data_IF_245467176099
#
_entry.id   IF_245467176099
#
_cell.length_a   1.000
_cell.length_b   1.000
_cell.length_c   1.000
_cell.angle_alpha   90.00
_cell.angle_beta   90.00
_cell.angle_gamma   90.00
#
_symmetry.space_group_name_H-M   'P 1'
#
loop_
_entity.id
_entity.type
_entity.pdbx_description
1 polymer ?
#
# COMPACT_ATOMS: atom_id res chain seq x y z
N UNK A 1 -14.76 -8.06 21.07
CA UNK A 1 -14.93 -8.37 19.92
C UNK A 1 -13.95 -10.27 19.83
N UNK A 2 -14.51 -10.74 18.61
CA UNK A 2 -13.92 -11.98 18.75
C UNK A 2 -12.74 -12.53 18.22
N UNK A 3 -11.29 -12.74 19.13
CA UNK A 3 -9.95 -13.29 18.39
C UNK A 3 -10.17 -13.73 16.96
N UNK A 4 -11.27 -14.67 16.89
CA UNK A 4 -11.24 -15.69 15.87
C UNK A 4 -11.21 -14.85 14.76
N UNK A 5 -12.12 -13.77 14.79
CA UNK A 5 -11.93 -12.82 13.61
C UNK A 5 -11.02 -11.86 13.26
N UNK A 6 -10.37 -11.51 13.92
CA UNK A 6 -9.00 -10.90 13.68
C UNK A 6 -8.25 -11.54 13.44
N UNK A 7 -7.49 -12.77 13.86
CA UNK A 7 -6.63 -13.76 13.50
C UNK A 7 -6.87 -14.30 11.99
N UNK A 8 -8.64 -14.63 11.50
CA UNK A 8 -8.73 -14.66 10.15
C UNK A 8 -8.25 -13.51 9.55
N UNK A 9 -8.99 -12.20 9.40
CA UNK A 9 -8.06 -10.79 8.62
C UNK A 9 -6.75 -10.96 8.55
N UNK A 10 -6.06 -11.20 9.57
CA UNK A 10 -4.37 -10.81 9.84
C UNK A 10 -3.91 -12.29 8.60
N UNK A 11 -4.43 -13.36 8.54
CA UNK A 11 -3.82 -14.42 7.77
C UNK A 11 -4.45 -14.22 6.61
N UNK A 12 -5.67 -14.09 6.14
CA UNK A 12 -6.40 -13.82 4.86
C UNK A 12 -5.91 -12.67 4.27
N UNK A 13 -6.03 -11.80 4.81
CA UNK A 13 -5.84 -10.32 4.16
C UNK A 13 -5.02 -9.82 4.36
N UNK A 14 -3.85 -9.75 5.59
CA UNK A 14 -2.89 -9.17 5.60
C UNK A 14 -2.05 -10.17 4.91
N UNK A 15 -1.86 -11.37 5.32
CA UNK A 15 -0.80 -12.24 5.13
C UNK A 15 -1.01 -12.82 3.64
N UNK A 16 -2.21 -13.73 3.62
CA UNK A 16 -2.37 -14.07 2.40
C UNK A 16 -2.51 -12.84 0.87
N UNK A 17 -3.14 -11.84 1.36
CA UNK A 17 -3.43 -10.97 -0.05
C UNK A 17 -2.61 -9.42 0.10
N UNK A 18 -2.60 -8.89 0.87
CA UNK A 18 -1.37 -8.04 0.99
C UNK A 18 0.37 -8.13 1.34
N UNK A 19 0.59 -9.02 1.62
CA UNK A 19 1.81 -9.40 1.38
C UNK A 19 2.16 -10.44 0.32
N UNK A 20 1.22 -11.60 0.05
CA UNK A 20 1.12 -12.53 -0.94
C UNK A 20 0.93 -12.20 -2.27
N UNK A 21 -0.12 -11.55 -2.66
CA UNK A 21 -0.53 -10.75 -3.63
C UNK A 21 -0.27 -9.67 -4.25
N UNK A 22 -0.53 -8.51 -3.56
CA UNK A 22 -0.50 -7.12 -3.83
C UNK A 22 1.17 -6.48 -4.59
N UNK A 23 2.02 -7.20 -3.75
CA UNK A 23 3.31 -6.69 -4.16
C UNK A 23 3.86 -7.18 -5.82
N UNK A 24 2.73 -8.51 -6.26
CA UNK A 24 3.34 -9.03 -7.53
C UNK A 24 2.70 -7.98 -8.26
N UNK A 25 1.68 -7.74 -8.14
CA UNK A 25 0.63 -7.09 -9.20
C UNK A 25 0.99 -5.32 -8.60
N UNK A 26 1.64 -4.77 -8.13
CA UNK A 26 2.99 -3.71 -7.92
C UNK A 26 3.75 -3.66 -8.48
N UNK A 27 5.07 -4.63 -8.86
CA UNK A 27 6.06 -4.94 -9.66
C UNK A 27 4.97 -4.98 -11.66
N UNK A 28 4.12 -5.97 -11.53
CA UNK A 28 3.62 -5.89 -13.01
C UNK A 28 3.34 -4.30 -13.44
N UNK A 29 2.28 -3.63 -12.79
CA UNK A 29 1.94 -2.18 -12.95
C UNK A 29 3.15 -1.39 -13.09
N UNK A 30 4.24 -1.52 -12.06
CA UNK A 30 5.38 0.17 -12.18
C UNK A 30 5.78 -0.39 -13.68
N UNK A 31 6.43 -1.88 -13.87
CA UNK A 31 6.94 -2.25 -14.80
C UNK A 31 6.37 -1.29 -15.84
N UNK A 32 5.28 -1.70 -16.17
CA UNK A 32 4.90 -0.93 -17.12
C UNK A 32 4.79 0.07 -17.50
N UNK A 33 4.03 0.80 -15.94
CA UNK A 33 4.37 2.50 -16.35
C UNK A 33 5.36 3.59 -16.62
N UNK A 34 6.51 2.33 -15.99
CA UNK A 34 8.09 3.24 -16.15
C UNK A 34 8.21 3.46 -17.21
N UNK A 35 7.90 1.90 -18.25
CA UNK A 35 8.29 1.68 -19.60
C UNK A 35 7.50 2.84 -20.51
N UNK A 36 5.89 3.00 -20.19
CA UNK A 36 4.93 4.37 -21.15
C UNK A 36 5.29 4.90 -20.63
N UNK A 37 5.95 5.40 -19.46
CA UNK A 37 6.24 7.05 -19.21
C UNK A 37 7.81 6.93 -19.75
N UNK A 38 8.82 6.34 -19.94
CA UNK A 38 9.74 6.52 -20.83
C UNK A 38 9.55 7.14 -22.46
N UNK A 39 8.71 5.93 -22.93
CA UNK A 39 8.05 6.00 -24.25
C UNK A 39 7.17 7.11 -24.22
N UNK A 40 6.61 7.98 -23.76
CA UNK A 40 6.01 9.07 -23.53
C UNK A 40 7.51 10.23 -23.77
N UNK A 41 8.12 10.46 -22.64
CA UNK A 41 9.26 11.30 -22.89
C UNK A 41 10.02 11.16 -23.77
N UNK A 42 10.15 10.30 -24.80
CA UNK A 42 10.63 10.25 -26.00
C UNK A 42 10.03 10.54 -27.28
N UNK A 43 8.94 10.48 -27.23
CA UNK A 43 8.08 10.59 -28.41
C UNK A 43 7.70 12.60 -28.42
N UNK A 44 7.65 13.20 -26.96
CA UNK A 44 7.24 14.71 -27.24
C UNK A 44 8.97 15.32 -27.35
N UNK A 45 10.49 14.21 -27.25
CA UNK A 45 11.29 15.15 -28.45
C UNK A 45 11.56 14.39 -29.44
N UNK A 46 10.50 13.77 -29.99
CA UNK A 46 10.32 13.52 -31.20
C UNK A 46 9.49 14.52 -32.19
N UNK A 47 9.33 14.27 -33.33
CA UNK A 47 8.55 14.93 -34.53
C UNK A 47 6.86 14.23 -34.59
N UNK A 48 6.71 13.32 -33.71
CA UNK A 48 5.28 12.90 -33.28
C UNK A 48 4.79 11.98 -32.26
N UNK A 49 4.44 12.85 -31.82
CA UNK A 49 3.56 12.65 -30.24
C UNK A 49 2.03 12.16 -30.60
N UNK A 50 2.16 10.88 -30.22
CA UNK A 50 1.06 9.85 -30.41
C UNK A 50 -0.14 10.09 -29.08
N UNK A 51 -1.14 10.27 -29.07
CA UNK A 51 -2.31 10.04 -28.45
C UNK A 51 -2.64 8.43 -27.33
N UNK A 52 -1.55 7.84 -28.16
CA UNK A 52 -2.48 5.88 -27.74
C UNK A 52 -1.08 6.14 -26.48
N UNK A 53 0.13 7.04 -26.37
CA UNK A 53 0.82 6.92 -25.31
C UNK A 53 0.65 7.19 -23.72
N UNK A 54 0.04 8.62 -24.23
CA UNK A 54 -0.83 9.25 -22.99
C UNK A 54 -1.76 8.55 -22.89
N UNK A 55 -2.53 7.65 -23.30
CA UNK A 55 -3.55 6.73 -22.72
C UNK A 55 -3.18 5.97 -22.16
N UNK A 56 -2.08 5.01 -22.34
CA UNK A 56 -1.60 4.14 -21.92
C UNK A 56 -0.65 4.10 -20.49
N UNK A 57 -0.22 5.41 -20.50
CA UNK A 57 0.30 5.84 -19.24
C UNK A 57 -1.26 6.35 -18.09
N UNK A 58 -2.00 6.56 -18.54
CA UNK A 58 -3.32 7.29 -17.77
C UNK A 58 -4.00 5.94 -17.41
N UNK A 59 -4.06 4.53 -18.03
CA UNK A 59 -4.74 2.91 -17.85
C UNK A 59 -3.73 2.99 -16.60
N UNK A 60 -2.56 2.85 -16.76
CA UNK A 60 -1.22 2.27 -15.54
C UNK A 60 -1.66 3.43 -14.21
N UNK A 61 -1.78 4.36 -14.06
CA UNK A 61 -2.35 5.23 -13.11
C UNK A 61 -3.84 4.59 -12.72
N UNK A 62 -4.62 4.46 -13.34
CA UNK A 62 -5.83 4.05 -12.99
C UNK A 62 -5.98 2.89 -12.35
N UNK A 63 -4.75 1.43 -13.13
CA UNK A 63 -4.52 0.21 -12.21
C UNK A 63 -3.64 0.61 -11.00
N UNK A 64 -2.80 1.84 -10.81
CA UNK A 64 -2.22 2.00 -9.58
C UNK A 64 -3.19 2.83 -8.57
N UNK A 65 -3.96 3.57 -8.70
CA UNK A 65 -5.01 3.81 -7.86
C UNK A 65 -5.65 2.90 -7.08
N UNK A 66 -6.47 2.34 -8.01
CA UNK A 66 -7.25 0.94 -7.64
C UNK A 66 -6.29 -0.04 -6.58
N UNK A 67 -4.83 -0.47 -7.03
CA UNK A 67 -4.22 -0.91 -6.13
C UNK A 67 -4.33 0.07 -4.06
N UNK A 68 -3.83 0.98 -4.81
CA UNK A 68 -3.73 1.79 -3.57
C UNK A 68 -5.18 1.91 -2.54
N UNK A 69 -6.29 1.70 -3.00
CA UNK A 69 -7.49 1.78 -2.92
C UNK A 69 -7.58 0.18 -2.32
N UNK A 70 -7.23 -1.19 -2.60
CA UNK A 70 -7.27 -2.01 -2.06
C UNK A 70 -6.34 -1.82 -0.78
N UNK A 71 -5.11 -1.53 -0.46
CA UNK A 71 -4.58 -1.50 0.27
C UNK A 71 -5.49 -0.91 1.63
N UNK A 72 -5.99 0.49 1.08
CA UNK A 72 -6.40 1.03 1.97
C UNK A 72 -7.93 0.46 3.04
N UNK A 73 -8.63 -0.42 2.15
CA UNK A 73 -9.65 -1.38 2.37
C UNK A 73 -9.23 -2.36 3.16
N UNK A 74 -7.94 -2.72 2.76
CA UNK A 74 -7.10 -3.85 4.01
C UNK A 74 -7.13 -2.93 5.08
N UNK A 75 -6.26 -1.87 5.35
CA UNK A 75 -6.18 -0.85 6.28
C UNK A 75 -7.63 -0.71 7.23
N UNK A 76 -8.82 -0.12 6.25
CA UNK A 76 -9.78 0.18 6.93
C UNK A 76 -10.63 -1.12 7.53
N UNK A 77 -10.80 -2.92 7.02
CA UNK A 77 -11.04 -3.94 7.51
C UNK A 77 -10.17 -3.59 8.90
N UNK A 78 -9.20 -3.37 8.80
CA UNK A 78 -8.04 -3.48 10.42
C UNK A 78 -8.41 -2.38 11.03
N UNK A 79 -8.79 -1.87 11.06
CA UNK A 79 -9.60 -0.67 11.82
C UNK A 79 -11.05 -0.74 12.69
N UNK A 80 -11.49 -1.56 11.89
CA UNK A 80 -12.88 -2.14 12.17
C UNK A 80 -13.18 -2.86 13.68
N UNK A 81 -11.87 -3.34 13.73
CA UNK A 81 -11.20 -4.24 14.77
C UNK A 81 -10.75 -3.26 16.16
N UNK A 82 -10.66 -2.53 15.64
CA UNK A 82 -9.98 -1.43 16.94
C UNK A 82 -11.32 -0.43 17.44
N UNK A 83 -12.51 -0.54 16.88
CA UNK A 83 -13.91 -0.21 17.44
C UNK A 83 -13.94 1.51 17.22
N UNK A 84 -14.80 2.04 17.15
CA UNK A 84 -15.36 3.69 17.24
C UNK A 84 -14.64 4.05 18.12
N UNK A 85 -14.02 3.57 19.57
CA UNK A 85 -13.70 4.33 20.86
C UNK A 85 -12.63 5.11 21.09
N UNK A 86 -11.78 5.20 19.52
CA UNK A 86 -10.81 5.97 19.99
C UNK A 86 -9.98 7.02 18.93
N UNK A 87 -10.79 7.46 18.55
CA UNK A 87 -10.67 8.80 17.57
C UNK A 87 -10.70 10.47 18.66
N UNK A 88 -11.01 9.97 19.31
CA UNK A 88 -10.56 11.63 20.34
C UNK A 88 -11.00 11.06 22.23
N UNK A 89 -9.91 10.77 22.46
CA UNK A 89 -9.48 11.54 23.87
C UNK A 89 -9.99 10.09 25.12
N UNK A 90 -9.47 8.90 25.58
CA UNK A 90 -9.17 8.76 26.73
C UNK A 90 -8.50 7.90 27.02
N UNK A 91 -6.90 8.42 27.28
CA UNK A 91 -5.71 8.06 27.38
C UNK A 91 -5.51 7.13 29.20
N UNK A 92 -6.78 6.99 29.44
CA UNK A 92 -6.72 6.17 30.84
C UNK A 92 -7.02 4.68 30.82
N UNK A 93 -8.15 3.91 29.50
CA UNK A 93 -7.96 2.61 29.79
C UNK A 93 -7.13 1.96 29.05
N UNK A 94 -6.19 1.01 30.06
CA UNK A 94 -5.23 0.01 29.89
C UNK A 94 -5.66 -1.00 28.35
N UNK A 95 -4.70 -0.19 27.59
CA UNK A 95 -5.20 -1.03 25.98
C UNK A 95 -4.93 -2.46 25.89
N UNK A 96 -5.63 -3.23 25.94
CA UNK A 96 -5.00 -4.82 25.72
C UNK A 96 -3.72 -4.79 24.99
N UNK A 97 -2.61 -5.89 25.11
CA UNK A 97 -1.72 -5.73 24.30
C UNK A 97 -1.69 -6.19 23.17
N UNK A 98 -3.38 -6.83 22.84
CA UNK A 98 -3.28 -7.38 21.44
C UNK A 98 -3.63 -6.29 20.44
N UNK A 99 -4.57 -5.59 20.64
CA UNK A 99 -5.19 -4.21 20.39
C UNK A 99 -3.92 -2.99 19.57
N UNK A 100 -2.77 -3.00 21.21
CA UNK A 100 -1.93 -1.95 20.88
C UNK A 100 -1.18 -2.67 19.50
N UNK A 101 -0.87 -3.48 19.58
CA UNK A 101 0.17 -4.59 18.78
C UNK A 101 -0.33 -4.37 17.10
N UNK A 102 -1.91 -4.91 17.04
CA UNK A 102 -2.61 -4.02 16.23
C UNK A 102 -2.45 -2.95 15.07
N UNK A 103 -3.17 -1.76 16.41
CA UNK A 103 -2.86 -0.49 16.03
C UNK A 103 -1.28 0.44 15.75
N UNK A 104 -0.29 -0.32 16.03
CA UNK A 104 0.94 -0.25 15.80
C UNK A 104 1.33 -0.49 14.43
N UNK A 105 0.83 -1.80 13.77
CA UNK A 105 0.92 -2.60 12.55
C UNK A 105 -0.17 -1.29 11.60
N UNK A 106 -0.92 -1.09 11.60
CA UNK A 106 -1.80 -0.60 10.97
C UNK A 106 -1.33 0.66 10.97
N UNK A 107 -0.72 1.50 11.62
CA UNK A 107 0.08 2.74 11.48
C UNK A 107 0.93 2.87 10.92
N UNK A 108 2.18 1.38 10.60
CA UNK A 108 2.78 1.42 9.99
C UNK A 108 2.83 1.08 8.40
N UNK A 109 1.46 0.40 8.07
CA UNK A 109 0.68 0.06 7.03
C UNK A 109 0.14 1.46 6.07
N UNK A 110 -0.41 2.34 6.81
CA UNK A 110 -0.87 3.66 6.59
C UNK A 110 0.12 4.14 6.30
N UNK A 111 1.33 4.27 6.72
CA UNK A 111 2.46 5.03 6.46
C UNK A 111 3.62 4.15 5.77
N UNK A 112 3.56 3.10 5.28
CA UNK A 112 3.76 2.93 3.48
C UNK A 112 2.59 3.29 2.54
N UNK A 113 1.25 3.16 2.85
CA UNK A 113 0.52 3.44 1.59
C UNK A 113 0.56 5.31 1.06
N UNK A 114 0.80 6.01 2.34
CA UNK A 114 0.90 7.04 2.35
C UNK A 114 2.54 7.56 1.77
N UNK A 115 3.36 6.98 2.07
CA UNK A 115 4.60 7.29 0.86
C UNK A 115 4.03 6.41 -0.50
N UNK A 116 3.31 5.81 -0.97
CA UNK A 116 3.15 5.39 -2.54
C UNK A 116 2.48 6.29 -2.74
N UNK A 117 1.58 6.80 -2.04
CA UNK A 117 0.66 8.02 -2.89
C UNK A 117 0.97 9.42 -2.90
N UNK A 118 1.88 9.51 -2.07
CA UNK A 118 3.38 10.80 -2.37
C UNK A 118 4.30 10.55 -3.67
N UNK A 119 4.82 9.10 -4.14
CA UNK A 119 5.61 9.15 -4.81
C UNK A 119 4.82 9.06 -6.55
N UNK A 120 3.58 8.15 -6.33
CA UNK A 120 2.85 7.95 -7.47
C UNK A 120 1.93 9.76 -7.76
N UNK A 121 1.81 10.46 -6.85
CA UNK A 121 1.01 11.43 -7.25
C UNK A 121 2.44 12.65 -7.70
N UNK A 122 3.73 12.54 -7.35
CA UNK A 122 4.83 13.48 -7.83
C UNK A 122 4.62 12.99 -9.43
N UNK A 123 5.44 11.39 -9.34
CA UNK A 123 5.13 11.18 -10.81
C UNK A 123 4.23 10.80 -11.42
N UNK A 124 2.69 11.23 -11.75
CA UNK A 124 1.85 11.66 -12.29
C UNK A 124 2.16 13.22 -12.27
N UNK A 125 2.29 14.36 -11.46
CA UNK A 125 2.56 15.20 -12.03
C UNK A 125 3.91 15.83 -12.64
N UNK A 126 4.63 15.20 -12.45
CA UNK A 126 6.06 15.09 -13.34
C UNK A 126 6.57 14.50 -14.79
N UNK A 127 5.57 13.95 -14.92
CA UNK A 127 5.48 12.44 -16.26
C UNK A 127 6.35 13.18 -17.43
N UNK A 128 6.93 14.11 -17.79
CA UNK A 128 7.42 14.44 -18.77
C UNK A 128 9.09 15.06 -18.10
N UNK A 129 8.93 15.02 -17.07
CA UNK A 129 10.57 15.54 -16.35
C UNK A 129 10.92 14.95 -15.41
N UNK A 130 10.23 13.73 -14.80
CA UNK A 130 10.62 12.91 -14.15
C UNK A 130 11.96 12.05 -14.26
N UNK A 131 13.30 11.80 -13.91
CA UNK A 131 14.17 11.24 -14.35
C UNK A 131 13.76 9.65 -13.99
N UNK A 132 14.90 8.63 -15.25
CA UNK A 132 14.74 7.65 -14.54
C UNK A 132 15.23 7.35 -13.41
N UNK A 133 15.96 7.35 -12.87
CA UNK A 133 16.73 7.25 -11.23
C UNK A 133 15.82 7.25 -10.55
N UNK A 134 15.15 8.54 -10.48
CA UNK A 134 13.23 8.98 -9.32
C UNK A 134 12.83 7.35 -9.90
N UNK A 135 12.39 7.28 -10.94
CA UNK A 135 11.81 6.41 -11.40
C UNK A 135 11.97 4.74 -10.64
N UNK A 136 13.01 4.18 -10.43
CA UNK A 136 13.91 3.39 -9.93
C UNK A 136 13.35 3.61 -8.50
N UNK A 137 14.15 4.52 -7.98
CA UNK A 137 13.53 4.70 -6.31
C UNK A 137 12.12 4.44 -5.85
N UNK A 138 11.24 4.86 -6.93
CA UNK A 138 9.99 4.86 -6.51
C UNK A 138 9.55 3.76 -7.04
N UNK A 139 9.87 2.88 -8.13
CA UNK A 139 9.46 1.13 -8.07
C UNK A 139 10.26 0.56 -6.60
N UNK A 140 10.73 0.76 -6.46
CA UNK A 140 11.61 0.14 -4.83
C UNK A 140 10.55 0.18 -3.88
N UNK A 141 10.27 1.86 -3.81
CA UNK A 141 9.40 2.42 -2.52
C UNK A 141 8.21 1.59 -2.70
N UNK A 142 7.49 1.86 -4.06
CA UNK A 142 5.80 0.84 -3.73
C UNK A 142 6.41 -0.89 -3.35
N UNK A 143 7.37 -1.22 -3.61
CA UNK A 143 8.29 -2.83 -3.43
C UNK A 143 8.26 -3.22 -1.95
N UNK A 144 9.13 -2.51 -1.36
CA UNK A 144 9.69 -2.68 0.11
C UNK A 144 8.74 -2.25 1.01
N UNK A 145 7.97 -3.39 1.47
CA UNK A 145 7.34 -2.65 2.75
C UNK A 145 7.96 -2.96 4.10
N UNK A 146 9.10 -1.79 4.26
CA UNK A 146 10.41 -1.55 5.22
C UNK A 146 9.36 -1.50 6.86
N UNK A 147 8.34 -1.14 6.67
CA UNK A 147 7.77 -1.69 8.21
C UNK A 147 6.71 -2.50 8.50
N UNK A 148 6.38 -3.28 7.40
CA UNK A 148 5.53 -4.28 7.57
C UNK A 148 5.90 -5.63 7.29
N UNK A 149 6.24 -6.30 8.29
CA UNK A 149 6.53 -8.04 7.99
C UNK A 149 5.70 -8.83 8.09
N UNK A 150 6.01 -10.32 7.78
CA UNK A 150 5.19 -11.31 8.20
C UNK A 150 5.19 -11.46 8.80
N UNK A 151 6.65 -12.16 9.75
CA UNK A 151 6.56 -12.11 11.39
C UNK A 151 5.69 -11.11 12.02
N UNK A 152 5.79 -10.40 12.06
CA UNK A 152 4.44 -9.16 12.90
C UNK A 152 3.19 -9.18 12.64
N UNK A 153 2.35 -9.80 11.55
CA UNK A 153 1.17 -10.41 11.41
C UNK A 153 1.56 -12.12 12.15
N UNK A 154 2.21 -12.70 12.20
CA UNK A 154 2.19 -13.90 13.04
C UNK A 154 2.04 -13.12 14.61
N UNK A 155 3.08 -12.84 15.46
CA UNK A 155 3.30 -11.89 16.41
C UNK A 155 2.17 -11.75 16.75
N UNK A 156 1.16 -10.88 16.16
CA UNK A 156 -0.19 -9.98 16.49
C UNK A 156 -1.01 -11.22 16.66
N UNK A 157 -1.64 -12.60 15.51
CA UNK A 157 -1.84 -13.40 15.62
C UNK A 157 -1.76 -14.48 16.87
N UNK A 158 -0.67 -14.80 17.34
CA UNK A 158 -0.13 -15.61 18.81
C UNK A 158 -1.27 -14.35 19.81
N UNK A 159 -0.57 -13.57 20.08
CA UNK A 159 -1.37 -12.67 20.94
C UNK A 159 -2.51 -12.52 20.74
N UNK A 160 -3.45 -12.33 20.05
CA UNK A 160 -5.14 -13.38 20.08
C UNK A 160 -5.36 -14.80 20.25
N UNK A 161 -3.99 -15.06 20.48
CA UNK A 161 -4.44 -17.04 20.85
C UNK A 161 -4.70 -17.05 22.14
N UNK A 162 -3.52 -16.61 22.93
CA UNK A 162 -3.25 -16.25 24.72
C UNK A 162 -4.44 -15.56 25.45
N UNK A 163 -5.36 -14.87 24.65
CA UNK A 163 -6.23 -14.27 25.68
C UNK A 163 -7.97 -15.07 25.08
N UNK A 164 -8.04 -16.05 24.82
CA UNK A 164 -9.13 -17.12 24.54
C UNK A 164 -9.35 -18.16 25.97
#
# INVERSE_FOLDING_TARGET
>A
MSSGKVRKYLRERVAGHLMGVIPSRWRAVLTQLATHTQSLQKEETGPCCTTSSTEAVQRDFELVNALLEEEHEIYQEGLQFLGDGDCCGNRNEVEEVPAAALRRFLQSLLTCIAAKEVAMGHWKHCILSIPPDTLRVYCHMCIAHPHVQESDVERICLSYSSSS
#
